data_IF_040111438991
#
_entry.id   IF_040111438991
#
_cell.length_a   1.000
_cell.length_b   1.000
_cell.length_c   1.000
_cell.angle_alpha   90.00
_cell.angle_beta   90.00
_cell.angle_gamma   90.00
#
_symmetry.space_group_name_H-M   'P 1'
#
loop_
_entity.id
_entity.type
_entity.pdbx_description
1 polymer ?
#
# COMPACT_ATOMS: atom_id res chain seq x y z
N UNK A 1 4.79 -13.39 -5.50
CA UNK A 1 3.38 -12.80 -4.69
C UNK A 1 3.91 -12.35 -3.29
N UNK A 2 3.21 -11.01 -2.87
CA UNK A 2 3.13 -10.63 -1.99
C UNK A 2 1.86 -10.36 -1.01
N UNK A 3 1.98 -10.80 0.17
CA UNK A 3 0.37 -9.90 0.71
C UNK A 3 0.70 -8.91 1.88
N UNK A 4 -0.12 -7.82 1.88
CA UNK A 4 0.52 -6.28 2.67
C UNK A 4 -1.41 -5.82 3.31
N UNK A 5 -0.99 -5.55 4.69
CA UNK A 5 -1.67 -4.99 5.21
C UNK A 5 -0.74 -4.15 6.21
N UNK A 6 -1.96 -2.74 6.17
CA UNK A 6 -1.67 -1.11 6.76
C UNK A 6 -3.03 -0.77 7.71
N UNK A 7 -2.69 0.17 8.84
CA UNK A 7 -3.64 0.85 9.36
C UNK A 7 -2.60 2.11 9.07
N UNK A 8 -3.55 3.51 9.34
CA UNK A 8 -2.76 4.93 9.96
C UNK A 8 -3.92 5.49 10.19
N UNK A 9 -3.65 6.53 11.11
CA UNK A 9 -4.50 7.68 12.06
C UNK A 9 -4.12 8.69 11.56
N UNK A 10 -4.88 9.97 11.84
CA UNK A 10 -4.01 11.32 11.95
C UNK A 10 -4.66 12.13 13.52
N UNK A 11 -4.11 12.29 14.01
CA UNK A 11 -4.28 12.59 15.41
C UNK A 11 -3.14 14.09 16.02
N UNK A 12 -4.22 15.57 16.45
CA UNK A 12 -3.87 16.67 16.64
C UNK A 12 -2.48 16.51 17.84
N UNK A 13 -2.14 15.47 18.15
CA UNK A 13 -1.64 15.15 19.73
C UNK A 13 -1.18 13.65 19.98
N UNK A 14 -0.15 13.76 20.06
CA UNK A 14 -0.08 11.99 20.32
C UNK A 14 -0.69 10.86 21.32
N UNK A 15 -0.91 11.58 22.33
CA UNK A 15 -2.17 11.40 23.57
C UNK A 15 -3.54 10.84 22.63
N UNK A 16 -4.48 11.20 21.81
CA UNK A 16 -5.35 11.25 20.86
C UNK A 16 -4.85 10.16 19.75
N UNK A 17 -4.02 9.69 19.24
CA UNK A 17 -3.40 8.78 18.60
C UNK A 17 -4.38 7.40 19.12
N UNK A 18 -4.56 7.22 20.29
CA UNK A 18 -5.66 5.72 20.84
C UNK A 18 -6.80 6.10 20.10
N UNK A 19 -7.48 7.15 20.39
CA UNK A 19 -8.64 7.44 20.42
C UNK A 19 -8.95 7.71 18.49
N UNK A 20 -8.14 7.89 17.61
CA UNK A 20 -8.47 8.70 16.48
C UNK A 20 -8.96 7.33 15.86
N UNK A 21 -9.02 8.33 13.92
CA UNK A 21 -10.30 7.46 13.53
C UNK A 21 -9.32 6.21 12.79
N UNK A 22 -8.96 5.64 13.10
CA UNK A 22 -8.02 4.28 12.38
C UNK A 22 -8.43 4.00 10.90
N UNK A 23 -7.87 4.21 9.82
CA UNK A 23 -7.89 3.93 8.27
C UNK A 23 -7.09 2.29 8.12
N UNK A 24 -7.58 1.14 8.34
CA UNK A 24 -6.86 -0.04 7.96
C UNK A 24 -7.24 -0.34 6.59
N UNK A 25 -6.28 -0.95 6.06
CA UNK A 25 -6.38 -1.67 4.40
C UNK A 25 -5.52 -2.67 4.40
N UNK A 26 -5.47 -3.89 3.38
CA UNK A 26 -4.43 -4.54 2.91
C UNK A 26 -4.42 -4.93 1.32
N UNK A 27 -3.94 -5.50 0.88
CA UNK A 27 -3.94 -5.76 -0.77
C UNK A 27 -3.02 -7.04 -0.89
N UNK A 28 -3.29 -7.16 -2.01
CA UNK A 28 -2.04 -8.89 -2.51
C UNK A 28 -1.06 -7.63 -3.61
N UNK A 29 -0.16 -8.11 -3.51
CA UNK A 29 0.92 -7.60 -5.00
C UNK A 29 1.62 -8.80 -5.93
N UNK A 30 1.65 -8.67 -6.89
CA UNK A 30 3.01 -9.11 -7.81
C UNK A 30 3.80 -8.23 -8.24
N UNK A 31 5.29 -8.81 -7.88
CA UNK A 31 6.43 -7.79 -8.53
C UNK A 31 7.34 -8.84 -9.21
N UNK A 32 7.49 -8.43 -10.31
CA UNK A 32 8.89 -9.39 -10.82
C UNK A 32 9.77 -8.29 -11.92
N UNK A 33 10.75 -8.53 -12.03
CA UNK A 33 11.83 -7.80 -13.36
C UNK A 33 11.51 -8.32 -14.45
N UNK A 34 11.18 -7.70 -15.49
CA UNK A 34 10.66 -7.83 -17.12
C UNK A 34 12.01 -7.90 -17.69
N UNK A 35 13.07 -6.96 -17.62
CA UNK A 35 14.60 -6.81 -17.96
C UNK A 35 15.47 -6.33 -17.04
N UNK A 36 16.85 -6.69 -17.17
CA UNK A 36 17.65 -6.01 -16.45
C UNK A 36 17.32 -4.36 -16.24
N UNK A 37 17.18 -4.11 -14.77
CA UNK A 37 16.88 -3.16 -14.31
C UNK A 37 15.39 -2.65 -14.02
N UNK A 38 14.56 -3.09 -14.69
CA UNK A 38 13.04 -2.87 -15.03
C UNK A 38 12.38 -3.38 -14.19
N UNK A 39 11.64 -2.97 -12.92
CA UNK A 39 11.19 -4.01 -12.02
C UNK A 39 9.13 -3.50 -12.24
N UNK A 40 8.36 -4.46 -12.59
CA UNK A 40 6.90 -4.28 -12.47
C UNK A 40 6.17 -4.54 -11.47
N UNK A 41 5.32 -3.96 -10.40
CA UNK A 41 4.79 -3.93 -9.73
C UNK A 41 3.23 -3.75 -9.78
N UNK A 42 2.49 -4.63 -9.45
CA UNK A 42 0.89 -4.60 -9.58
C UNK A 42 0.59 -4.67 -8.01
N UNK A 43 -0.42 -4.08 -7.70
CA UNK A 43 -1.35 -4.35 -6.36
C UNK A 43 -2.36 -3.98 -6.63
N UNK A 44 -3.28 -4.73 -6.00
CA UNK A 44 -4.94 -4.87 -5.68
C UNK A 44 -5.15 -4.51 -4.02
N UNK A 45 -5.44 -3.27 -3.96
CA UNK A 45 -5.86 -2.92 -2.29
C UNK A 45 -7.48 -2.40 -1.89
N UNK A 46 -7.65 -3.01 -0.53
CA UNK A 46 -9.15 -2.85 -0.45
C UNK A 46 -8.62 -1.82 1.42
N UNK A 47 -9.37 -0.95 1.28
CA UNK A 47 -9.36 -0.56 3.01
C UNK A 47 -11.26 0.02 2.49
N UNK A 48 -11.16 0.69 4.34
CA UNK A 48 -12.00 0.89 4.88
C UNK A 48 -12.92 1.76 3.90
N UNK A 49 -12.69 2.59 3.51
CA UNK A 49 -13.97 3.38 2.03
C UNK A 49 -13.18 3.19 1.01
N UNK A 50 -12.36 2.66 0.41
CA UNK A 50 -11.28 2.73 -0.56
C UNK A 50 -10.81 1.44 -1.50
N UNK A 51 -11.03 1.21 -2.68
CA UNK A 51 -10.56 -0.12 -3.37
C UNK A 51 -9.70 0.61 -4.99
N UNK A 52 -8.97 0.14 -4.91
CA UNK A 52 -8.06 0.73 -5.52
C UNK A 52 -6.98 -0.29 -6.43
N UNK A 53 -6.76 -0.18 -8.03
CA UNK A 53 -5.66 -1.22 -8.82
C UNK A 53 -4.57 -0.03 -8.55
N UNK A 54 -3.12 -0.72 -8.28
CA UNK A 54 -2.08 0.38 -8.45
C UNK A 54 -0.80 -0.40 -9.37
N UNK A 55 -0.61 0.09 -10.32
CA UNK A 55 0.40 -0.38 -10.91
C UNK A 55 1.64 0.56 -11.22
N UNK A 56 2.62 0.00 -10.69
CA UNK A 56 4.13 0.78 -10.90
C UNK A 56 5.33 0.25 -11.99
N UNK A 57 5.89 0.97 -12.77
CA UNK A 57 6.87 0.39 -13.01
C UNK A 57 8.43 0.89 -13.10
N UNK A 58 9.40 0.69 -12.60
CA UNK A 58 10.30 1.31 -12.08
C UNK A 58 12.05 0.81 -13.21
N UNK A 59 12.21 2.05 -13.47
CA UNK A 59 13.76 1.81 -14.10
C UNK A 59 14.77 2.29 -13.21
N UNK A 60 15.49 1.66 -13.18
CA UNK A 60 16.77 2.18 -12.29
C UNK A 60 18.07 2.36 -13.39
N UNK A 61 18.55 3.54 -13.68
CA UNK A 61 19.25 4.28 -14.84
C UNK A 61 21.11 3.64 -14.09
#
# INVERSE_FOLDING_TARGET
>A
MVFWAGTGAIAGNPGALTSAHWLPNAGVGYRFEFKPRVNVRFDVGVGRNTKGVYFQINEAF
#
